data_IF_330442876563
#
_entry.id   IF_330442876563
#
_cell.length_a   1.000
_cell.length_b   1.000
_cell.length_c   1.000
_cell.angle_alpha   90.00
_cell.angle_beta   90.00
_cell.angle_gamma   90.00
#
_symmetry.space_group_name_H-M   'P 1'
#
loop_
_entity.id
_entity.type
_entity.pdbx_description
1 polymer ?
#
# COMPACT_ATOMS: atom_id res chain seq x y z
N UNK A 1 6.32 2.89 -9.02
CA UNK A 1 4.98 2.39 -9.48
C UNK A 1 4.09 3.96 -8.80
N UNK A 2 2.92 3.93 -9.85
CA UNK A 2 1.50 4.55 -9.41
C UNK A 2 0.21 4.13 -9.45
N UNK A 3 -0.42 4.33 -8.10
CA UNK A 3 -1.76 3.65 -8.40
C UNK A 3 -3.07 4.89 -7.99
N UNK A 4 -3.78 5.27 -8.71
CA UNK A 4 -5.09 5.64 -8.76
C UNK A 4 -6.11 4.94 -8.25
N UNK A 5 -7.22 5.63 -7.67
CA UNK A 5 -8.59 4.87 -7.65
C UNK A 5 -9.36 5.85 -6.93
N UNK A 6 -10.62 4.84 -6.18
CA UNK A 6 -11.49 5.53 -4.93
C UNK A 6 -11.93 4.66 -4.04
N UNK A 7 -12.47 4.77 -3.28
CA UNK A 7 -12.64 3.93 -2.16
C UNK A 7 -14.09 4.30 -1.53
N UNK A 8 -15.27 3.58 -1.13
CA UNK A 8 -15.89 3.47 -0.66
C UNK A 8 -16.02 3.13 0.72
N UNK A 9 -15.97 3.55 1.59
CA UNK A 9 -16.08 3.37 3.26
C UNK A 9 -17.17 3.19 3.93
N UNK A 10 -17.32 2.43 4.69
CA UNK A 10 -19.16 1.93 5.24
C UNK A 10 -19.24 2.92 6.56
N UNK A 11 -20.52 2.97 7.20
CA UNK A 11 -20.48 3.98 8.36
C UNK A 11 -19.52 3.74 9.47
N UNK A 12 -19.26 2.33 9.51
CA UNK A 12 -18.11 2.05 10.80
C UNK A 12 -16.93 1.93 10.16
N UNK A 13 -16.18 2.18 9.49
CA UNK A 13 -15.30 2.02 8.34
C UNK A 13 -13.74 1.47 9.35
N UNK A 14 -13.51 2.24 10.35
CA UNK A 14 -12.35 1.45 11.32
C UNK A 14 -11.06 2.54 10.71
N UNK A 15 -10.11 1.75 10.58
CA UNK A 15 -8.62 2.08 10.18
C UNK A 15 -8.43 1.60 8.61
N UNK A 16 -8.01 2.38 7.91
CA UNK A 16 -6.91 1.89 6.46
C UNK A 16 -5.36 1.77 6.63
N UNK A 17 -4.80 0.71 6.25
CA UNK A 17 -3.16 0.63 5.76
C UNK A 17 -3.00 0.51 4.58
N UNK A 18 -1.94 0.60 3.76
CA UNK A 18 -1.70 0.63 2.74
C UNK A 18 -0.33 -0.04 2.62
N UNK A 19 0.05 -0.80 1.78
CA UNK A 19 1.27 -2.13 2.40
C UNK A 19 1.26 -2.74 1.04
N UNK A 20 2.84 -3.21 1.09
CA UNK A 20 3.66 -3.92 0.06
C UNK A 20 3.74 -4.62 0.33
N UNK A 21 3.37 -6.34 -0.43
CA UNK A 21 3.91 -7.55 0.00
C UNK A 21 4.76 -7.84 -1.29
N UNK A 22 5.60 -8.62 -0.90
CA UNK A 22 6.58 -9.79 -1.54
C UNK A 22 5.97 -10.89 -1.75
N UNK A 23 4.83 -11.35 -3.00
CA UNK A 23 4.32 -12.62 -2.56
C UNK A 23 3.39 -13.10 -3.58
N UNK A 24 2.79 -13.72 -3.55
CA UNK A 24 1.69 -14.54 -4.72
C UNK A 24 0.50 -13.88 -5.54
N UNK A 25 0.26 -12.69 -4.44
CA UNK A 25 -1.14 -11.69 -4.86
C UNK A 25 -2.10 -11.71 -4.38
N UNK A 26 -2.25 -13.17 -3.63
CA UNK A 26 -3.77 -13.23 -2.46
C UNK A 26 -3.15 -11.79 -1.73
N UNK A 27 -4.66 -12.38 -1.08
CA UNK A 27 -4.67 -11.29 0.09
C UNK A 27 -3.98 -11.60 1.10
N UNK A 28 -3.61 -10.66 2.00
CA UNK A 28 -2.45 -10.56 2.78
C UNK A 28 -1.45 -11.50 2.67
N UNK A 29 -0.96 -12.01 1.75
CA UNK A 29 -0.28 -13.09 1.81
C UNK A 29 1.10 -12.49 0.58
N UNK A 30 2.21 -13.22 1.75
CA UNK A 30 3.78 -13.23 1.17
C UNK A 30 4.63 -12.15 2.86
N UNK A 31 5.84 -11.52 2.05
CA UNK A 31 6.40 -10.72 2.83
C UNK A 31 6.09 -9.37 3.29
N UNK A 32 5.94 -8.59 3.79
CA UNK A 32 5.67 -7.10 3.85
C UNK A 32 6.72 -6.57 3.41
N UNK A 33 6.74 -5.45 2.37
CA UNK A 33 7.76 -5.20 2.03
C UNK A 33 8.18 -3.07 2.70
N UNK A 34 6.64 -2.72 3.02
CA UNK A 34 6.58 -1.74 3.64
C UNK A 34 5.10 -1.35 3.66
N UNK A 35 4.52 -0.66 4.81
CA UNK A 35 3.55 -0.31 5.33
C UNK A 35 3.36 1.16 5.80
N UNK A 36 2.11 1.29 5.75
CA UNK A 36 1.54 3.14 6.24
C UNK A 36 1.13 2.65 7.47
N UNK A 37 1.06 3.67 8.77
CA UNK A 37 0.46 3.33 9.99
C UNK A 37 -1.36 3.26 10.03
N UNK A 38 -1.26 2.91 10.34
CA UNK A 38 -3.20 3.06 10.44
C UNK A 38 -3.63 3.91 10.42
N UNK A 39 -4.72 4.46 9.36
CA UNK A 39 -4.98 5.54 9.28
C UNK A 39 -6.63 5.53 9.67
N UNK A 40 -7.77 6.24 10.17
CA UNK A 40 -8.84 6.57 10.86
C UNK A 40 -9.82 6.49 9.34
N UNK A 41 -10.60 6.15 8.91
CA UNK A 41 -11.34 5.90 7.40
C UNK A 41 -12.43 6.90 7.92
N UNK A 42 -12.75 7.69 7.47
CA UNK A 42 -14.06 8.38 7.28
C UNK A 42 -15.41 7.77 6.87
N UNK A 43 -16.65 7.75 6.46
CA UNK A 43 -17.18 6.97 5.81
C UNK A 43 -17.64 7.91 4.64
N UNK A 44 -17.75 7.20 3.66
CA UNK A 44 -17.76 8.47 2.70
C UNK A 44 -18.06 7.09 1.03
N UNK A 45 -18.20 7.84 -0.12
CA UNK A 45 -18.05 6.62 -1.25
C UNK A 45 -17.83 7.58 -2.81
N UNK A 46 -16.94 6.79 -3.12
CA UNK A 46 -16.68 7.20 -4.53
C UNK A 46 -15.36 8.55 -4.24
N UNK A 47 -14.36 8.09 -3.12
CA UNK A 47 -13.74 9.17 -2.89
C UNK A 47 -12.73 9.10 -3.63
N UNK A 48 -11.83 9.73 -4.05
CA UNK A 48 -10.54 9.44 -4.30
C UNK A 48 -9.32 8.97 -3.54
N UNK A 49 -8.04 8.50 -4.04
CA UNK A 49 -6.96 7.91 -3.28
C UNK A 49 -6.13 7.75 -4.50
N UNK A 50 -4.48 8.27 -4.16
CA UNK A 50 -3.26 7.57 -5.02
C UNK A 50 -2.02 7.46 -3.86
N UNK A 51 -1.72 5.97 -4.29
CA UNK A 51 -0.60 5.51 -4.22
C UNK A 51 1.18 5.32 -4.36
N UNK A 52 1.65 6.38 -4.14
CA UNK A 52 3.08 6.16 -5.18
C UNK A 52 4.25 5.21 -4.31
N UNK A 53 4.55 4.00 -4.69
CA UNK A 53 5.71 3.37 -4.47
C UNK A 53 7.10 3.62 -5.39
N UNK A 54 8.22 3.39 -4.59
CA UNK A 54 9.27 3.04 -4.90
C UNK A 54 10.04 1.70 -4.46
N UNK A 55 10.59 1.14 -5.09
CA UNK A 55 11.35 0.17 -4.42
C UNK A 55 12.86 -0.02 -5.19
N UNK A 56 13.60 -0.06 -4.39
CA UNK A 56 15.03 -0.38 -5.01
C UNK A 56 15.51 -1.35 -4.64
N UNK A 57 16.28 -2.49 -5.09
CA UNK A 57 17.37 -3.35 -4.69
C UNK A 57 17.78 -3.69 -4.36
N UNK A 58 18.62 -3.95 -3.78
CA UNK A 58 20.48 -2.91 -2.84
C UNK A 58 21.47 -4.99 -2.94
N UNK A 59 20.57 -5.91 -2.99
CA UNK A 59 21.52 -7.01 -3.44
C UNK A 59 20.13 -7.98 -3.58
N UNK A 60 20.91 -8.78 -5.12
CA UNK A 60 20.40 -10.06 -5.69
C UNK A 60 20.37 -11.44 -5.33
N UNK A 61 20.09 -12.71 -5.42
CA UNK A 61 19.62 -13.82 -5.01
C UNK A 61 19.13 -15.10 -4.19
N UNK A 62 18.70 -15.42 -3.57
CA UNK A 62 17.95 -15.99 -2.74
C UNK A 62 17.80 -15.31 -1.22
N UNK A 63 18.89 -14.15 -0.80
CA UNK A 63 18.84 -13.59 0.04
C UNK A 63 18.97 -12.31 -0.24
N UNK A 64 18.27 -12.28 -1.63
CA UNK A 64 18.28 -10.06 -1.83
C UNK A 64 17.37 -9.82 -0.79
N UNK A 65 18.00 -7.91 -0.95
CA UNK A 65 17.29 -7.29 -0.03
C UNK A 65 16.68 -5.94 -0.86
N UNK A 66 15.42 -5.81 -0.44
CA UNK A 66 14.50 -5.02 -1.11
C UNK A 66 14.30 -3.63 0.19
N UNK A 67 14.22 -2.43 -0.43
CA UNK A 67 14.03 -1.29 0.15
C UNK A 67 12.95 -0.54 -0.59
N UNK A 68 11.84 0.15 0.40
CA UNK A 68 10.49 0.21 -0.36
C UNK A 68 10.14 1.80 0.62
N UNK A 69 9.77 2.69 -0.15
CA UNK A 69 9.51 3.89 0.24
C UNK A 69 8.45 4.43 -0.77
N UNK A 70 7.25 5.68 -0.36
CA UNK A 70 6.08 5.87 -0.96
C UNK A 70 5.35 6.73 -0.12
N UNK A 71 4.38 6.90 -0.38
CA UNK A 71 3.36 7.67 0.08
C UNK A 71 1.57 7.23 -0.55
N UNK A 72 0.53 7.21 0.73
CA UNK A 72 -0.52 7.19 0.36
C UNK A 72 -1.05 8.35 0.33
N UNK A 73 -1.58 9.28 -1.12
CA UNK A 73 -2.62 10.69 -0.96
C UNK A 73 -4.13 10.10 -0.94
N UNK A 74 -4.79 10.82 -0.19
CA UNK A 74 -6.30 10.16 -0.06
C UNK A 74 -7.19 11.81 -0.13
N UNK A 75 -8.66 11.74 -0.55
CA UNK A 75 -9.16 12.51 -0.27
C UNK A 75 -9.77 12.97 1.62
N UNK A 76 -9.38 13.95 2.12
CA UNK A 76 -9.22 14.13 3.40
C UNK A 76 -11.13 13.66 4.03
N UNK A 77 -11.92 13.76 2.81
CA UNK A 77 -13.38 13.26 3.41
C UNK A 77 -13.10 11.62 3.66
N UNK A 78 -12.14 10.98 3.24
CA UNK A 78 -11.88 9.38 3.13
C UNK A 78 -11.20 9.08 4.18
N UNK A 79 -9.99 10.10 4.25
CA UNK A 79 -9.21 9.63 6.08
C UNK A 79 -9.35 11.12 6.50
N UNK A 80 -9.58 10.92 8.30
CA UNK A 80 -9.45 11.52 9.17
C UNK A 80 -8.16 12.00 9.76
N UNK A 81 -7.26 12.69 8.41
CA UNK A 81 -6.04 12.94 8.94
C UNK A 81 -6.05 14.63 7.76
N UNK A 82 -5.45 15.26 8.43
CA UNK A 82 -5.10 16.79 7.88
C UNK A 82 -3.49 16.11 7.44
N UNK A 83 -2.24 15.19 8.05
CA UNK A 83 -1.40 15.52 7.69
C UNK A 83 -1.26 14.37 6.97
N UNK A 84 -1.11 14.89 5.24
CA UNK A 84 -1.04 13.45 4.52
C UNK A 84 0.08 14.57 4.00
N UNK A 85 1.03 13.60 2.55
CA UNK A 85 0.38 12.49 2.60
C UNK A 85 0.70 11.08 3.71
N UNK A 86 0.02 9.96 3.79
CA UNK A 86 0.45 9.27 4.87
C UNK A 86 1.68 8.58 3.65
N UNK A 87 3.30 8.22 4.68
CA UNK A 87 4.21 7.89 4.45
C UNK A 87 4.20 6.69 4.12
N UNK A 88 5.16 5.48 3.97
CA UNK A 88 5.07 4.31 3.33
C UNK A 88 7.07 4.24 3.70
N UNK A 89 7.51 3.72 4.30
CA UNK A 89 6.97 2.88 5.60
C UNK A 89 6.76 4.13 6.90
N UNK A 90 5.75 3.11 7.69
CA UNK A 90 5.53 4.46 9.07
C UNK A 90 6.40 4.87 9.19
N UNK A 91 7.65 4.72 9.65
CA UNK A 91 8.79 4.71 10.28
C UNK A 91 9.91 5.06 8.82
N UNK A 92 11.17 4.70 9.92
CA UNK A 92 12.41 4.92 8.76
C UNK A 92 12.55 3.44 7.86
N UNK A 93 12.97 4.01 7.06
CA UNK A 93 12.50 2.66 5.91
C UNK A 93 14.03 1.68 5.97
N UNK A 94 13.45 0.09 6.61
CA UNK A 94 14.67 -0.58 6.15
C UNK A 94 14.99 -1.97 5.34
N UNK A 95 16.02 -1.85 5.11
CA UNK A 95 15.66 -3.14 3.96
C UNK A 95 15.25 -4.48 4.12
N UNK A 96 14.47 -5.28 3.50
CA UNK A 96 13.74 -6.61 3.67
C UNK A 96 14.37 -7.77 3.19
N UNK A 97 14.53 -8.81 3.49
CA UNK A 97 15.02 -9.41 2.91
C UNK A 97 13.87 -10.99 2.26
N UNK A 98 14.02 -10.50 0.99
CA UNK A 98 13.31 -11.52 0.35
C UNK A 98 14.21 -12.79 -0.65
N UNK A 99 13.36 -13.83 -0.97
CA UNK A 99 14.01 -14.02 -2.09
C UNK A 99 13.58 -13.75 -3.61
N UNK A 100 14.48 -13.40 -4.71
CA UNK A 100 14.15 -12.69 -5.57
C UNK A 100 14.44 -13.64 -6.72
N UNK A 101 14.46 -14.83 -6.36
CA UNK A 101 14.76 -16.05 -7.28
C UNK A 101 13.04 -17.07 -7.58
N UNK A 102 12.36 -16.25 -6.22
CA UNK A 102 10.92 -17.25 -6.19
C UNK A 102 9.84 -16.28 -7.46
N UNK A 103 9.10 -16.85 -7.70
CA UNK A 103 7.70 -15.86 -8.86
C UNK A 103 7.30 -15.87 -7.53
N UNK A 104 7.62 -14.31 -7.23
CA UNK A 104 6.90 -13.89 -6.26
C UNK A 104 6.14 -12.17 -7.31
N UNK A 105 5.33 -11.76 -6.68
CA UNK A 105 4.96 -10.64 -7.30
C UNK A 105 4.92 -9.19 -6.41
N UNK A 106 5.05 -8.26 -7.26
CA UNK A 106 4.48 -7.04 -5.78
C UNK A 106 3.24 -7.02 -5.61
N UNK A 107 2.86 -7.19 -4.91
CA UNK A 107 0.97 -7.03 -4.43
C UNK A 107 1.35 -5.37 -3.44
N UNK A 108 0.58 -4.05 -4.22
CA UNK A 108 0.05 -3.37 -3.34
C UNK A 108 -1.23 -3.70 -2.64
N UNK A 109 -1.67 -3.55 -1.63
CA UNK A 109 -2.92 -4.01 -0.88
C UNK A 109 -3.21 -2.70 0.27
N UNK A 110 -4.76 -2.32 0.10
CA UNK A 110 -5.19 -1.51 0.99
C UNK A 110 -5.96 -2.69 1.73
N UNK A 111 -5.70 -2.39 3.31
CA UNK A 111 -6.77 -3.39 4.42
C UNK A 111 -7.30 -2.62 5.18
N UNK A 112 -8.36 -2.64 5.29
CA UNK A 112 -9.61 -1.90 6.02
C UNK A 112 -9.48 -2.64 7.62
N UNK A 113 -9.61 -2.04 8.35
CA UNK A 113 -10.31 -3.17 10.04
C UNK A 113 -11.44 -2.48 10.46
N UNK A 114 -12.83 -1.88 9.92
CA UNK A 114 -13.74 -1.96 9.82
C UNK A 114 -14.96 -2.73 9.77
N UNK A 115 -16.09 -2.28 9.81
CA UNK A 115 -17.16 -3.35 9.12
C UNK A 115 -16.94 -4.13 7.71
N UNK A 116 -17.21 -5.06 7.68
CA UNK A 116 -17.24 -5.66 6.25
C UNK A 116 -18.30 -4.34 5.47
N UNK A 117 -17.46 -4.57 3.66
CA UNK A 117 -18.85 -3.73 3.04
C UNK A 117 -17.94 -3.02 1.97
N UNK A 118 -16.47 -2.21 2.88
CA UNK A 118 -15.81 -0.97 1.94
C UNK A 118 -15.17 -1.73 1.32
N UNK A 119 -15.67 -0.82 0.34
CA UNK A 119 -14.73 -1.38 -0.89
C UNK A 119 -13.56 -0.59 -1.90
N UNK A 120 -12.84 -0.72 -2.50
CA UNK A 120 -11.37 -0.37 -2.81
C UNK A 120 -11.64 -0.19 -4.70
N UNK A 121 -11.81 0.39 -5.79
CA UNK A 121 -11.58 0.62 -6.91
C UNK A 121 -10.27 0.78 -7.27
N UNK A 122 -9.49 0.23 -8.45
CA UNK A 122 -8.56 0.86 -8.87
C UNK A 122 -8.51 1.41 -10.06
N UNK A 123 -8.61 2.05 -10.39
CA UNK A 123 -8.51 3.05 -11.99
C UNK A 123 -7.49 3.29 -12.59
N UNK A 124 -6.27 3.45 -12.59
CA UNK A 124 -5.63 3.50 -13.08
C UNK A 124 -3.85 2.34 -12.20
N UNK A 125 -3.12 2.09 -12.61
CA UNK A 125 -2.15 1.46 -12.68
C UNK A 125 -0.97 1.19 -13.57
N UNK A 126 0.23 1.98 -12.72
CA UNK A 126 1.49 2.19 -13.85
C UNK A 126 2.78 1.56 -12.92
N UNK A 127 3.26 0.45 -13.41
CA UNK A 127 4.67 0.12 -13.47
C UNK A 127 5.78 0.34 -13.93
N UNK A 128 6.59 1.28 -13.62
CA UNK A 128 8.10 1.84 -14.16
C UNK A 128 9.31 1.27 -13.83
N UNK A 129 10.18 0.63 -14.40
CA UNK A 129 11.52 0.38 -14.21
C UNK A 129 12.29 1.78 -14.14
N UNK A 130 12.92 1.70 -13.12
CA UNK A 130 14.41 2.91 -13.09
C UNK A 130 15.14 2.48 -13.51
N UNK A 131 15.92 2.63 -14.52
CA UNK A 131 17.36 2.38 -14.52
C UNK A 131 18.13 3.22 -14.16
#
# INVERSE_FOLDING_TARGET
MRIWGQMTAVATPGNITALLYWGTGADANGTILGTTAATALTAGTALSWELDLLIRCRTLGSGGALITHGMLNANVSLIASTLQPVMIPASSAAAVTVDLTANNVMSPQMIASGSAGSAVIVHDYTYEALN
#
